data_IF_300230086936
#
_entry.id   IF_300230086936
#
_cell.length_a   1.000
_cell.length_b   1.000
_cell.length_c   1.000
_cell.angle_alpha   90.00
_cell.angle_beta   90.00
_cell.angle_gamma   90.00
#
_symmetry.space_group_name_H-M   'P 1'
#
loop_
_entity.id
_entity.type
_entity.pdbx_description
1 polymer ?
#
# COMPACT_ATOMS: atom_id res chain seq x y z
N UNK A 1 -26.24 27.46 0.01
CA UNK A 1 -24.53 27.00 -0.31
C UNK A 1 -24.16 26.32 0.99
N UNK A 2 -24.41 24.63 1.25
CA UNK A 2 -23.67 24.72 2.25
C UNK A 2 -22.98 23.84 1.84
N UNK A 3 -21.49 24.14 2.32
CA UNK A 3 -19.92 24.01 2.76
C UNK A 3 -20.30 22.14 3.45
N UNK A 4 -20.12 21.60 2.49
CA UNK A 4 -20.12 19.63 3.13
C UNK A 4 -18.45 19.79 4.21
N UNK A 5 -18.60 19.26 4.83
CA UNK A 5 -17.15 19.31 6.00
C UNK A 5 -16.66 18.00 5.27
N UNK A 6 -15.88 18.04 4.41
CA UNK A 6 -14.71 16.77 4.02
C UNK A 6 -14.43 16.34 5.73
N UNK A 7 -14.92 15.32 6.09
CA UNK A 7 -13.92 14.95 7.28
C UNK A 7 -12.97 13.89 6.78
N UNK A 8 -11.41 13.74 7.16
CA UNK A 8 -10.18 13.62 6.73
C UNK A 8 -10.27 12.36 6.55
N UNK A 9 -9.96 11.17 5.61
CA UNK A 9 -9.95 9.22 5.48
C UNK A 9 -8.53 10.00 6.56
N UNK A 10 -8.89 8.65 6.73
CA UNK A 10 -7.81 7.77 7.69
C UNK A 10 -7.82 6.34 7.19
N UNK A 11 -6.34 6.31 6.71
CA UNK A 11 -6.10 5.11 5.85
C UNK A 11 -5.32 4.36 7.00
N UNK A 12 -5.85 3.23 7.48
CA UNK A 12 -5.19 2.62 8.00
C UNK A 12 -3.83 1.32 7.11
N UNK A 13 -2.84 2.02 7.08
CA UNK A 13 -2.15 0.59 5.89
C UNK A 13 -2.08 -0.61 7.39
N UNK A 14 -1.97 -1.88 6.82
CA UNK A 14 -1.64 -3.01 7.81
C UNK A 14 -0.22 -3.60 7.60
N UNK A 15 0.64 -2.73 6.91
CA UNK A 15 2.29 -3.50 6.08
C UNK A 15 3.04 -2.27 6.62
N UNK A 16 3.33 -0.98 6.64
CA UNK A 16 3.52 0.01 7.16
C UNK A 16 3.21 0.77 7.99
N UNK A 17 4.23 0.95 8.96
CA UNK A 17 3.87 2.37 9.86
C UNK A 17 3.79 3.50 9.69
N UNK A 18 2.79 4.27 9.03
CA UNK A 18 2.55 5.52 8.71
C UNK A 18 0.96 5.83 9.23
N UNK A 19 1.01 7.04 10.08
CA UNK A 19 -0.36 7.32 10.54
C UNK A 19 -0.35 8.99 9.59
N UNK A 20 -1.64 9.13 9.16
CA UNK A 20 -1.85 10.65 8.35
C UNK A 20 -2.68 11.16 9.47
N UNK A 21 -2.40 12.25 9.70
CA UNK A 21 -3.27 13.38 10.93
C UNK A 21 -3.34 14.17 9.78
N UNK A 22 -4.74 14.83 9.30
CA UNK A 22 -5.82 15.86 8.75
C UNK A 22 -5.74 17.17 10.72
N UNK A 23 -5.30 18.17 9.86
CA UNK A 23 -5.77 19.66 10.57
C UNK A 23 -4.93 20.63 10.43
N UNK A 24 -5.56 21.70 10.45
CA UNK A 24 -4.40 23.10 9.99
C UNK A 24 -3.52 23.46 10.95
N UNK A 25 -3.08 24.52 10.09
CA UNK A 25 -2.16 25.81 10.85
C UNK A 25 -0.56 25.02 11.33
N UNK A 26 0.47 26.02 10.93
CA UNK A 26 0.47 27.55 10.87
C UNK A 26 1.98 27.75 10.45
N UNK A 27 2.36 28.88 9.73
CA UNK A 27 3.66 28.92 9.14
C UNK A 27 4.09 29.84 9.97
N UNK A 28 5.39 29.76 10.39
CA UNK A 28 6.13 30.52 11.31
C UNK A 28 7.76 30.47 10.92
N UNK A 29 8.26 31.32 10.63
CA UNK A 29 9.79 31.63 10.63
C UNK A 29 10.15 30.69 11.80
N UNK A 30 11.90 30.68 11.55
CA UNK A 30 13.07 31.39 12.37
C UNK A 30 14.23 30.28 12.35
N UNK A 31 15.38 30.93 11.23
CA UNK A 31 16.50 30.95 12.31
C UNK A 31 17.67 29.46 12.02
N UNK A 32 18.23 29.33 10.99
CA UNK A 32 19.58 29.30 11.08
C UNK A 32 20.32 28.07 11.85
N UNK A 33 21.48 27.40 10.61
CA UNK A 33 21.97 26.10 10.97
C UNK A 33 21.43 24.72 11.37
N UNK A 34 21.86 23.59 10.65
CA UNK A 34 21.76 22.30 10.63
C UNK A 34 21.19 21.56 9.27
N UNK A 35 21.73 20.47 8.33
CA UNK A 35 20.70 19.72 7.65
C UNK A 35 19.65 19.41 9.03
N UNK A 36 18.73 19.56 8.52
CA UNK A 36 16.74 19.17 8.99
C UNK A 36 17.15 17.47 7.69
N UNK A 37 17.05 16.60 7.67
CA UNK A 37 16.57 15.62 7.48
C UNK A 37 15.05 16.02 7.01
N UNK A 38 15.17 16.56 5.81
CA UNK A 38 13.58 17.09 5.72
C UNK A 38 12.71 15.85 5.09
N UNK A 39 12.22 14.94 5.86
CA UNK A 39 11.67 14.03 5.61
C UNK A 39 10.06 15.24 5.88
N UNK A 40 9.75 15.89 4.25
CA UNK A 40 8.49 16.41 4.52
C UNK A 40 8.01 15.65 4.30
N UNK A 41 6.61 15.38 5.46
CA UNK A 41 5.45 14.69 5.27
C UNK A 41 4.79 15.63 3.43
N UNK A 42 4.92 14.39 2.53
CA UNK A 42 4.13 14.31 1.39
C UNK A 42 2.19 14.31 2.00
N UNK A 43 1.46 15.12 1.80
CA UNK A 43 0.09 14.79 2.19
C UNK A 43 -0.56 15.14 0.61
N UNK A 44 -1.28 13.43 0.24
CA UNK A 44 -1.75 13.38 -0.93
C UNK A 44 -3.23 14.02 -0.85
N UNK A 45 -3.85 14.63 -1.79
CA UNK A 45 -4.89 15.28 -1.98
C UNK A 45 -6.29 14.39 -2.57
N UNK A 46 -7.13 14.67 -2.10
CA UNK A 46 -8.05 13.64 -2.82
C UNK A 46 -9.28 14.07 -3.91
N UNK A 47 -8.91 13.98 -5.07
CA UNK A 47 -9.27 14.28 -5.98
C UNK A 47 -10.55 13.53 -6.75
N UNK A 48 -11.96 14.13 -6.67
CA UNK A 48 -12.99 13.11 -7.21
C UNK A 48 -13.07 11.92 -6.58
N UNK A 49 -13.34 11.94 -5.42
CA UNK A 49 -13.30 10.44 -4.38
C UNK A 49 -12.35 9.95 -4.62
N UNK A 50 -11.18 9.98 -4.89
CA UNK A 50 -10.07 9.17 -5.34
C UNK A 50 -8.73 9.83 -4.81
N UNK A 51 -8.04 9.08 -4.36
CA UNK A 51 -7.35 9.35 -3.48
C UNK A 51 -5.87 8.10 -3.91
N UNK A 52 -4.93 8.47 -4.78
CA UNK A 52 -3.63 7.34 -5.38
C UNK A 52 -2.83 7.90 -3.78
N UNK A 53 -2.47 6.46 -3.38
CA UNK A 53 -2.00 6.32 -2.44
C UNK A 53 -0.73 4.95 -2.49
N UNK A 54 0.42 5.73 -2.87
CA UNK A 54 1.55 4.40 -3.20
C UNK A 54 1.13 3.72 -4.66
N UNK A 55 0.60 2.30 -4.73
CA UNK A 55 0.22 1.44 -5.58
C UNK A 55 -0.84 1.06 -5.71
N UNK A 56 -1.66 1.92 -5.10
CA UNK A 56 -3.01 1.79 -4.35
C UNK A 56 -4.29 3.12 -4.42
N UNK A 57 -5.03 2.74 -5.28
CA UNK A 57 -6.06 3.78 -5.32
C UNK A 57 -7.33 3.52 -4.30
N UNK A 58 -7.43 4.52 -3.46
CA UNK A 58 -8.65 4.45 -2.63
C UNK A 58 -9.73 5.17 -3.40
N UNK A 59 -10.80 4.49 -3.33
CA UNK A 59 -12.07 5.20 -3.96
C UNK A 59 -13.25 5.42 -2.69
N UNK A 60 -13.42 6.52 -1.89
CA UNK A 60 -15.16 6.61 -1.49
C UNK A 60 -16.06 6.44 -2.27
N UNK A 61 -16.27 4.85 -2.19
CA UNK A 61 -18.08 4.91 -2.42
C UNK A 61 -19.21 5.69 -1.88
N UNK A 62 -20.12 5.89 -2.76
CA UNK A 62 -21.52 6.81 -2.30
C UNK A 62 -22.21 6.38 -0.94
N UNK A 63 -22.10 4.99 -0.50
CA UNK A 63 -22.17 4.47 0.67
C UNK A 63 -21.45 4.98 1.86
N UNK A 64 -20.06 5.70 2.17
CA UNK A 64 -18.98 6.29 2.81
C UNK A 64 -17.90 4.92 2.58
N UNK A 65 -18.49 3.64 1.60
CA UNK A 65 -17.39 2.48 1.97
C UNK A 65 -15.92 3.16 0.66
N UNK A 66 -14.61 2.08 1.67
CA UNK A 66 -13.82 2.23 0.53
C UNK A 66 -13.50 1.16 0.14
N UNK A 67 -13.26 1.72 -1.55
CA UNK A 67 -13.05 0.59 -2.34
C UNK A 67 -11.48 0.82 -3.00
N UNK A 68 -10.78 -0.21 -3.14
CA UNK A 68 -9.65 -0.02 -3.30
C UNK A 68 -9.36 -0.29 -5.45
N UNK A 69 -8.26 0.20 -6.12
CA UNK A 69 -8.03 -0.43 -7.30
C UNK A 69 -6.11 -0.13 -7.20
N UNK A 70 -6.02 -0.79 -8.13
CA UNK A 70 -4.43 -0.27 -8.66
C UNK A 70 -4.20 0.81 -9.40
N UNK A 71 -3.35 1.46 -8.12
CA UNK A 71 -3.21 2.66 -8.87
C UNK A 71 -1.44 2.87 -9.88
N UNK A 72 -1.75 3.46 -11.29
CA UNK A 72 -1.00 3.71 -12.35
C UNK A 72 -0.49 5.25 -12.25
N UNK A 73 0.34 5.73 -12.53
CA UNK A 73 0.70 7.18 -13.15
C UNK A 73 0.01 7.07 -14.33
N UNK A 74 -0.35 8.24 -15.01
CA UNK A 74 -0.36 8.78 -16.45
C UNK A 74 0.78 8.06 -17.28
N UNK A 75 1.86 8.24 -16.60
CA UNK A 75 3.53 8.15 -17.44
C UNK A 75 3.75 6.58 -17.36
N UNK A 76 2.98 5.78 -16.80
CA UNK A 76 3.01 4.61 -17.11
C UNK A 76 3.18 3.70 -18.06
N UNK A 77 4.11 3.38 -18.96
CA UNK A 77 4.16 3.01 -20.23
C UNK A 77 4.55 1.52 -19.86
N UNK A 78 3.77 0.52 -19.43
CA UNK A 78 3.81 -0.96 -18.95
C UNK A 78 4.84 -1.64 -19.64
N UNK A 79 5.87 -1.30 -19.80
CA UNK A 79 7.01 -1.93 -20.45
C UNK A 79 7.60 -2.40 -19.39
N UNK A 80 8.11 -3.25 -19.46
CA UNK A 80 8.67 -4.72 -18.60
C UNK A 80 9.94 -5.37 -19.69
N UNK A 81 10.80 -6.05 -18.92
CA UNK A 81 11.76 -6.86 -19.84
C UNK A 81 10.74 -7.32 -20.49
N UNK A 82 11.35 -7.15 -22.06
CA UNK A 82 11.16 -7.94 -23.15
C UNK A 82 11.36 -9.67 -23.34
N UNK A 83 10.33 -10.59 -23.91
CA UNK A 83 10.85 -12.15 -23.92
C UNK A 83 11.71 -12.38 -24.66
N UNK A 84 12.45 -11.32 -25.96
CA UNK A 84 13.43 -11.82 -26.53
C UNK A 84 14.36 -11.65 -26.20
N UNK A 85 14.80 -10.43 -25.42
CA UNK A 85 15.90 -9.72 -24.54
C UNK A 85 16.79 -10.99 -23.99
N UNK A 86 18.18 -10.97 -23.99
CA UNK A 86 18.77 -12.02 -23.08
C UNK A 86 19.25 -11.95 -21.84
N UNK A 87 18.22 -11.78 -20.97
CA UNK A 87 18.36 -11.57 -19.93
C UNK A 87 17.25 -13.41 -19.13
N UNK A 88 18.02 -13.44 -18.08
CA UNK A 88 17.51 -14.42 -17.29
C UNK A 88 16.01 -15.14 -17.20
N UNK A 89 15.97 -15.69 -17.23
CA UNK A 89 14.15 -16.10 -16.90
C UNK A 89 13.55 -15.37 -15.77
N UNK A 90 13.97 -15.88 -14.55
CA UNK A 90 14.02 -15.03 -13.50
C UNK A 90 13.08 -13.56 -13.02
N UNK A 91 14.48 -13.04 -13.58
CA UNK A 91 14.13 -11.36 -14.11
C UNK A 91 13.22 -10.87 -14.44
N UNK A 92 12.74 -11.33 -16.33
CA UNK A 92 11.88 -11.41 -16.78
C UNK A 92 10.33 -11.61 -15.79
N UNK A 93 10.62 -13.07 -15.10
CA UNK A 93 9.37 -13.20 -14.40
C UNK A 93 9.08 -12.42 -12.73
N UNK A 94 10.42 -11.75 -12.19
CA UNK A 94 9.83 -11.04 -11.46
C UNK A 94 8.95 -9.81 -11.43
N UNK A 95 8.55 -9.25 -12.34
CA UNK A 95 7.81 -8.25 -12.54
C UNK A 95 6.16 -8.71 -12.72
N UNK A 96 5.89 -9.59 -13.36
CA UNK A 96 4.85 -10.36 -13.38
C UNK A 96 4.77 -11.11 -12.41
N UNK A 97 5.18 -11.76 -11.27
CA UNK A 97 5.23 -11.92 -10.17
C UNK A 97 4.72 -11.17 -9.16
N UNK A 98 5.52 -9.87 -9.45
CA UNK A 98 5.38 -8.32 -8.77
C UNK A 98 4.03 -8.11 -8.97
N UNK A 99 3.62 -7.85 -10.58
CA UNK A 99 2.15 -7.51 -9.79
C UNK A 99 1.18 -8.33 -9.95
N UNK A 100 1.10 -10.13 -9.91
CA UNK A 100 0.19 -11.13 -9.66
C UNK A 100 0.34 -11.32 -7.97
N UNK A 101 1.43 -11.16 -7.71
CA UNK A 101 0.95 -10.74 -6.07
C UNK A 101 0.64 -9.71 -5.60
N UNK A 102 0.47 -8.69 -6.21
CA UNK A 102 -0.20 -6.97 -5.88
C UNK A 102 -1.95 -7.41 -6.36
N UNK A 103 -2.25 -8.08 -7.09
CA UNK A 103 -3.51 -8.51 -7.76
C UNK A 103 -4.05 -9.38 -6.68
N UNK A 104 -2.96 -10.47 -6.24
CA UNK A 104 -3.78 -11.30 -5.18
C UNK A 104 -4.24 -10.49 -3.46
N UNK A 105 -3.32 -9.49 -3.45
CA UNK A 105 -3.28 -9.19 -1.74
C UNK A 105 -4.05 -8.33 -1.33
N UNK A 106 -4.44 -7.11 -2.55
CA UNK A 106 -4.97 -5.92 -2.36
C UNK A 106 -6.43 -6.38 -2.62
N UNK A 107 -7.67 -5.68 -1.98
CA UNK A 107 -8.78 -5.94 -1.41
C UNK A 107 -9.81 -5.46 -2.52
N UNK A 108 -9.75 -5.87 -4.03
CA UNK A 108 -10.44 -5.32 -5.14
C UNK A 108 -11.63 -5.94 -4.94
N UNK A 109 -12.59 -5.62 -6.12
CA UNK A 109 -13.88 -5.67 -6.05
C UNK A 109 -14.01 -7.33 -7.19
N UNK A 110 -14.32 -7.74 -7.55
CA UNK A 110 -14.77 -9.06 -8.35
C UNK A 110 -14.53 -8.41 -9.78
N UNK A 111 -15.39 -6.98 -10.16
CA UNK A 111 -15.07 -6.39 -11.48
C UNK A 111 -13.79 -5.50 -11.91
N UNK A 112 -12.83 -4.99 -10.89
CA UNK A 112 -11.95 -4.47 -10.52
C UNK A 112 -10.60 -5.77 -10.49
N UNK A 113 -10.69 -7.04 -10.13
CA UNK A 113 -9.75 -7.35 -10.02
C UNK A 113 -9.78 -8.54 -11.72
N UNK A 114 -10.44 -8.69 -11.85
CA UNK A 114 -10.90 -9.24 -13.48
C UNK A 114 -10.68 -8.25 -14.56
N UNK A 115 -11.06 -6.89 -14.35
CA UNK A 115 -10.73 -5.72 -15.14
C UNK A 115 -8.78 -5.89 -15.04
N UNK A 116 -8.27 -5.53 -14.02
CA UNK A 116 -6.79 -5.67 -13.35
C UNK A 116 -6.13 -6.96 -14.30
N UNK A 117 -6.78 -8.02 -14.25
CA UNK A 117 -6.20 -9.57 -14.80
C UNK A 117 -5.80 -9.32 -16.67
N UNK A 118 -7.03 -9.00 -16.74
CA UNK A 118 -7.12 -8.54 -18.47
C UNK A 118 -6.15 -7.54 -18.73
N UNK A 119 -5.99 -6.02 -18.15
CA UNK A 119 -4.81 -5.74 -18.59
C UNK A 119 -3.42 -6.17 -18.21
N UNK A 120 -3.03 -7.19 -16.97
CA UNK A 120 -2.23 -7.63 -17.41
C UNK A 120 -2.03 -8.83 -18.33
N UNK A 121 -2.36 -9.47 -18.66
CA UNK A 121 -2.32 -10.51 -19.63
C UNK A 121 -2.38 -9.36 -21.25
N UNK A 122 -2.94 -8.00 -20.94
CA UNK A 122 -2.62 -7.38 -22.57
C UNK A 122 -0.83 -6.82 -22.42
N UNK A 123 -0.58 -6.41 -21.35
CA UNK A 123 1.21 -6.23 -21.28
C UNK A 123 1.69 -7.57 -21.47
N UNK A 124 1.44 -8.79 -20.77
CA UNK A 124 1.94 -9.61 -21.35
C UNK A 124 2.64 -9.89 -22.74
N UNK A 125 0.97 -9.77 -23.50
CA UNK A 125 1.18 -10.14 -24.41
C UNK A 125 2.18 -8.65 -25.40
N UNK A 126 1.77 -7.38 -25.07
CA UNK A 126 2.67 -6.60 -25.82
C UNK A 126 3.95 -6.86 -25.58
N UNK A 127 4.83 -7.22 -24.09
CA UNK A 127 6.33 -7.92 -23.95
C UNK A 127 6.26 -9.06 -24.96
N UNK A 128 5.61 -9.82 -25.53
CA UNK A 128 6.16 -10.75 -26.10
C UNK A 128 5.77 -12.10 -25.40
N UNK A 129 4.71 -12.28 -24.85
CA UNK A 129 4.60 -13.41 -23.72
C UNK A 129 3.37 -13.70 -23.74
N UNK A 130 3.57 -15.26 -23.77
CA UNK A 130 2.22 -15.74 -23.88
C UNK A 130 1.65 -15.67 -22.76
N UNK A 131 -0.09 -15.60 -22.94
CA UNK A 131 -1.45 -15.50 -21.91
C UNK A 131 -1.27 -16.30 -20.82
N UNK A 132 -1.27 -17.77 -21.50
CA UNK A 132 -1.22 -18.91 -20.73
C UNK A 132 -0.11 -18.87 -19.67
N UNK A 133 0.90 -17.96 -19.52
CA UNK A 133 1.99 -18.12 -18.71
C UNK A 133 1.61 -17.17 -17.72
N UNK A 134 0.61 -16.28 -17.78
CA UNK A 134 0.08 -15.42 -17.06
C UNK A 134 -0.93 -15.96 -16.14
N UNK A 135 -1.57 -16.84 -16.68
CA UNK A 135 -2.96 -18.12 -16.05
C UNK A 135 -2.45 -18.92 -15.17
N UNK A 136 -1.28 -19.70 -15.52
CA UNK A 136 -0.13 -20.40 -14.68
C UNK A 136 0.50 -19.76 -13.46
N UNK A 137 1.30 -18.43 -13.75
CA UNK A 137 1.59 -17.83 -12.25
C UNK A 137 0.27 -16.96 -11.54
N UNK A 138 -0.82 -17.23 -11.87
CA UNK A 138 -1.54 -16.64 -11.16
C UNK A 138 -2.27 -18.05 -9.94
N UNK A 139 -2.46 -19.19 -11.01
CA UNK A 139 -2.93 -20.34 -10.26
C UNK A 139 -1.52 -21.23 -9.51
N UNK A 140 -0.17 -20.85 -9.62
CA UNK A 140 0.55 -20.48 -8.69
C UNK A 140 0.84 -20.14 -7.49
N UNK A 141 0.00 -19.22 -7.58
CA UNK A 141 -0.23 -17.57 -6.59
C UNK A 141 -1.24 -18.15 -5.92
N UNK A 142 -2.33 -18.60 -6.42
CA UNK A 142 -3.52 -19.40 -5.45
C UNK A 142 -3.19 -20.15 -4.87
N UNK A 143 -2.74 -21.28 -5.45
CA UNK A 143 -2.00 -22.77 -4.86
C UNK A 143 -1.36 -22.64 -3.91
N UNK A 144 0.14 -21.83 -3.61
CA UNK A 144 1.04 -21.33 -2.76
C UNK A 144 0.51 -20.37 -1.45
N UNK A 145 -0.47 -20.01 -1.89
CA UNK A 145 -1.73 -19.19 -0.45
C UNK A 145 -2.76 -19.85 0.41
N UNK A 146 -3.33 -20.96 -0.58
CA UNK A 146 -4.01 -22.05 0.13
C UNK A 146 -2.69 -23.04 0.72
N UNK A 147 -1.66 -23.54 0.16
CA UNK A 147 -0.88 -23.90 0.80
C UNK A 147 -0.45 -23.45 2.32
N UNK A 148 -0.11 -22.02 2.01
CA UNK A 148 -0.08 -21.34 3.12
C UNK A 148 -0.39 -21.29 4.59
N UNK A 149 -1.97 -20.89 3.92
CA UNK A 149 -3.22 -21.35 4.76
C UNK A 149 -3.54 -22.52 5.54
N UNK A 150 -3.39 -23.55 4.67
CA UNK A 150 -3.37 -24.79 5.09
C UNK A 150 -2.57 -25.52 6.03
N UNK A 151 -1.22 -25.00 6.24
CA UNK A 151 0.00 -25.04 7.10
C UNK A 151 -0.06 -25.16 8.69
N UNK A 152 -0.14 -25.87 9.28
CA UNK A 152 -0.17 -25.92 11.25
C UNK A 152 0.64 -24.02 11.72
N UNK A 153 1.47 -24.21 11.56
CA UNK A 153 2.74 -23.24 11.76
C UNK A 153 2.14 -21.74 11.15
N UNK A 154 0.75 -21.35 11.67
CA UNK A 154 0.39 -20.12 10.77
C UNK A 154 1.20 -19.07 12.24
N UNK A 155 1.60 -17.95 11.74
CA UNK A 155 2.16 -16.72 12.47
C UNK A 155 0.65 -16.62 12.75
N UNK A 156 0.15 -16.84 13.75
CA UNK A 156 -0.96 -16.57 14.10
C UNK A 156 -0.95 -14.51 14.19
N UNK A 157 -1.69 -13.71 13.56
CA UNK A 157 -1.63 -12.14 13.30
C UNK A 157 -2.33 -12.46 14.82
N UNK A 158 -1.15 -12.19 15.79
CA UNK A 158 -0.94 -11.58 17.05
C UNK A 158 -2.21 -10.80 17.83
N UNK A 159 -3.30 -11.17 18.23
CA UNK A 159 -3.95 -9.79 18.52
C UNK A 159 -3.30 -8.72 19.65
N UNK A 160 -1.81 -8.32 18.95
CA UNK A 160 -1.63 -7.02 19.70
C UNK A 160 -2.13 -5.89 19.36
N UNK A 161 -3.06 -5.85 20.90
CA UNK A 161 -3.77 -4.27 20.91
C UNK A 161 -2.57 -3.09 20.23
N UNK A 162 -2.81 -2.83 19.66
CA UNK A 162 -2.43 -1.47 19.14
C UNK A 162 -2.73 -0.46 19.80
N UNK A 163 -1.88 0.66 20.80
CA UNK A 163 -2.64 1.95 20.97
C UNK A 163 -1.89 3.02 20.45
N UNK A 164 -2.81 3.67 19.58
CA UNK A 164 -2.14 4.80 19.02
C UNK A 164 -1.95 5.77 19.89
N UNK A 165 -0.84 6.97 19.76
CA UNK A 165 -0.92 7.46 20.82
C UNK A 165 -0.58 8.93 19.92
N UNK A 166 -1.60 10.45 20.24
CA UNK A 166 -1.54 11.38 19.83
C UNK A 166 0.31 11.60 19.73
N UNK A 167 0.42 12.45 18.19
CA UNK A 167 1.65 13.18 18.29
C UNK A 167 1.74 14.18 19.06
N UNK A 168 2.49 14.39 20.26
CA UNK A 168 2.27 15.62 20.90
C UNK A 168 3.82 16.39 21.00
N UNK A 169 4.22 17.18 21.00
CA UNK A 169 5.57 17.88 20.69
C UNK A 169 6.10 18.34 21.88
N UNK A 170 5.20 18.54 22.88
CA UNK A 170 5.69 18.83 24.50
C UNK A 170 5.66 17.38 25.04
N UNK A 171 5.48 16.00 24.79
CA UNK A 171 5.60 14.67 25.77
C UNK A 171 6.77 14.43 25.63
N UNK A 172 8.21 14.09 25.02
CA UNK A 172 9.68 14.14 24.05
C UNK A 172 10.13 14.13 25.24
N UNK A 173 10.10 15.02 25.95
CA UNK A 173 10.47 14.75 27.42
C UNK A 173 10.60 13.87 28.65
N UNK A 174 9.39 13.21 28.68
CA UNK A 174 8.91 12.56 29.54
C UNK A 174 8.18 11.00 29.03
N UNK A 175 8.68 10.11 28.99
CA UNK A 175 8.69 9.06 28.00
C UNK A 175 7.57 8.34 29.77
N UNK A 176 6.49 8.42 29.75
CA UNK A 176 5.79 7.54 30.65
C UNK A 176 6.40 6.48 31.28
N UNK A 177 6.34 6.60 32.26
CA UNK A 177 7.12 5.33 33.21
C UNK A 177 6.54 4.06 33.02
N UNK A 178 5.13 3.84 33.04
CA UNK A 178 4.33 2.53 32.60
C UNK A 178 5.25 1.63 31.38
N UNK A 179 5.38 2.90 30.33
CA UNK A 179 6.00 2.05 29.16
C UNK A 179 7.50 1.53 29.04
N UNK A 180 8.36 2.59 29.85
CA UNK A 180 9.46 1.73 30.27
C UNK A 180 9.37 0.70 31.00
N UNK A 181 8.59 0.15 32.18
CA UNK A 181 8.17 -0.91 32.59
C UNK A 181 7.88 -1.83 32.08
N UNK A 182 7.65 -1.94 30.63
CA UNK A 182 7.18 -3.37 29.53
C UNK A 182 8.13 -3.41 28.86
N UNK A 183 9.32 -2.75 28.45
CA UNK A 183 10.37 -2.93 27.91
C UNK A 183 11.20 -3.85 28.50
N UNK A 184 11.26 -4.07 29.97
CA UNK A 184 11.92 -4.54 31.15
C UNK A 184 11.69 -6.21 30.98
N UNK A 185 10.53 -6.42 30.92
CA UNK A 185 9.72 -7.47 31.02
C UNK A 185 9.85 -8.89 29.72
N UNK A 186 10.61 -8.31 28.92
CA UNK A 186 10.83 -9.35 27.63
C UNK A 186 12.14 -9.55 28.06
N UNK A 187 12.76 -10.25 29.16
CA UNK A 187 14.38 -11.35 29.19
C UNK A 187 13.44 -12.63 30.20
#
# INVERSE_FOLDING_TARGET
MARHSTKPIMIRSTKFDYYTVVDRFLCGCFGATGIVSLSIFIYEVEHNEQLPFLDVLVIRNSENKLEFDVYRKETATLRYIPNDSHHPFQHKMASFNFIIHRLSNFPLSIERFEHEKQLIKNIAKSNGYSVHLIDNLITKHKFKRTLYNSMTFRRDTDNSKFASLEFNFNLLLKMPTWLAKRASRKV
#
